data_IF_764219421744
#
_entry.id   IF_764219421744
#
_cell.length_a   1.000
_cell.length_b   1.000
_cell.length_c   1.000
_cell.angle_alpha   90.00
_cell.angle_beta   90.00
_cell.angle_gamma   90.00
#
_symmetry.space_group_name_H-M   'P 1'
#
loop_
_entity.id
_entity.type
_entity.pdbx_description
1 polymer ?
#
# COMPACT_ATOMS: atom_id res chain seq x y z
N UNK A 1 -8.32 -3.62 16.98
CA UNK A 1 -8.34 -3.00 15.27
C UNK A 1 -7.21 -2.13 15.40
N UNK A 2 -5.99 -2.04 14.65
CA UNK A 2 -4.51 -0.87 14.30
C UNK A 2 -5.64 -0.32 13.24
N UNK A 3 -4.96 0.95 13.94
CA UNK A 3 -5.30 2.26 12.90
C UNK A 3 -4.74 2.16 11.96
N UNK A 4 -4.77 3.04 11.01
CA UNK A 4 -3.95 2.95 9.57
C UNK A 4 -3.38 4.31 9.86
N UNK A 5 -1.89 4.10 9.29
CA UNK A 5 -0.56 4.95 9.44
C UNK A 5 -1.19 6.36 7.98
N UNK A 6 -1.09 7.48 8.90
CA UNK A 6 -1.69 8.42 7.19
C UNK A 6 -0.27 8.77 6.93
N UNK A 7 -0.23 9.32 5.86
CA UNK A 7 0.53 10.31 5.31
C UNK A 7 0.10 11.85 5.64
N UNK A 8 0.87 12.90 5.66
CA UNK A 8 0.19 14.09 5.84
C UNK A 8 0.98 14.62 5.00
N UNK A 9 0.70 15.50 3.57
CA UNK A 9 1.34 16.12 2.61
C UNK A 9 0.85 17.27 2.67
N UNK A 10 1.47 18.55 3.32
CA UNK A 10 0.84 19.96 3.70
C UNK A 10 1.96 20.64 3.81
N UNK A 11 2.31 21.90 3.36
CA UNK A 11 3.17 23.03 3.41
C UNK A 11 2.92 23.77 4.49
N UNK A 12 1.25 24.20 4.60
CA UNK A 12 1.28 25.19 5.47
C UNK A 12 0.89 24.50 7.25
N UNK A 13 1.79 25.36 7.50
CA UNK A 13 2.43 24.59 9.13
C UNK A 13 0.82 24.71 10.12
N UNK A 14 0.16 25.97 10.11
CA UNK A 14 -1.19 25.84 10.53
C UNK A 14 -1.94 24.61 9.87
N UNK A 15 -2.04 24.53 8.96
CA UNK A 15 -3.20 22.99 8.45
C UNK A 15 -2.40 21.99 8.66
N UNK A 16 -1.15 21.63 8.78
CA UNK A 16 -0.55 20.53 8.94
C UNK A 16 -0.63 20.38 10.77
N UNK A 17 -0.37 21.04 11.55
CA UNK A 17 -0.53 21.58 12.99
C UNK A 17 -2.11 20.72 13.18
N UNK A 18 -3.15 21.17 12.60
CA UNK A 18 -4.31 21.06 12.51
C UNK A 18 -5.34 19.28 12.32
N UNK A 19 -4.06 19.23 11.15
CA UNK A 19 -4.32 17.88 10.88
C UNK A 19 -4.00 16.67 11.62
N UNK A 20 -2.43 16.98 11.88
CA UNK A 20 -1.95 16.09 12.77
C UNK A 20 -2.38 16.15 14.19
N UNK A 21 -2.84 17.11 14.95
CA UNK A 21 -2.98 17.37 16.24
C UNK A 21 -4.60 16.10 16.22
N UNK A 22 -5.59 16.81 14.85
CA UNK A 22 -7.07 15.59 14.84
C UNK A 22 -6.42 14.00 14.79
N UNK A 23 -5.88 13.94 14.05
CA UNK A 23 -5.44 12.53 13.85
C UNK A 23 -4.91 12.01 15.10
N UNK A 24 -3.72 12.82 16.03
CA UNK A 24 -3.65 12.28 16.68
C UNK A 24 -4.72 12.10 18.11
N UNK A 25 -5.40 12.67 18.53
CA UNK A 25 -6.82 12.79 19.15
C UNK A 25 -7.63 11.79 19.05
N UNK A 26 -7.73 11.44 17.59
CA UNK A 26 -8.59 10.07 17.12
C UNK A 26 -7.41 8.93 17.34
N UNK A 27 -6.34 8.68 17.76
CA UNK A 27 -5.44 7.61 17.60
C UNK A 27 -4.72 7.15 16.50
N UNK A 28 -5.47 7.80 15.57
CA UNK A 28 -4.10 7.53 14.27
C UNK A 28 -2.88 7.77 14.49
N UNK A 29 -2.24 7.08 13.92
CA UNK A 29 -0.35 6.82 13.29
C UNK A 29 -0.78 7.68 12.32
N UNK A 30 0.90 9.18 12.21
CA UNK A 30 0.64 9.59 11.10
C UNK A 30 2.59 9.78 10.86
N UNK A 31 2.75 10.18 9.54
CA UNK A 31 3.98 10.94 9.00
C UNK A 31 3.35 12.22 8.26
N UNK A 32 4.83 12.92 8.88
CA UNK A 32 4.63 14.32 7.79
C UNK A 32 5.64 14.51 6.66
N UNK A 33 4.80 15.20 5.79
CA UNK A 33 6.02 15.49 4.87
C UNK A 33 5.55 17.07 4.38
N UNK A 34 6.59 17.89 3.83
CA UNK A 34 5.96 19.35 3.53
C UNK A 34 6.50 19.65 1.96
N UNK A 35 6.62 18.52 1.58
CA UNK A 35 7.22 19.09 0.50
C UNK A 35 6.70 17.13 -0.59
N UNK A 36 6.80 17.75 -1.84
CA UNK A 36 6.03 16.30 -2.77
C UNK A 36 6.92 15.60 -3.35
N UNK A 37 8.20 15.95 -3.26
CA UNK A 37 9.65 14.60 -3.24
C UNK A 37 9.90 13.85 -1.93
N UNK A 38 9.78 14.79 -0.89
CA UNK A 38 10.04 13.66 0.42
C UNK A 38 8.94 12.88 0.45
N UNK A 39 7.39 13.48 0.02
CA UNK A 39 6.91 12.31 0.27
C UNK A 39 6.27 11.25 -0.31
N UNK A 40 6.78 11.18 -1.89
CA UNK A 40 7.03 10.32 -2.38
C UNK A 40 7.79 9.09 -1.81
N UNK A 41 9.19 10.51 -1.35
CA UNK A 41 10.19 8.59 -0.86
C UNK A 41 9.34 8.38 -0.09
N UNK A 42 9.05 9.06 1.64
CA UNK A 42 8.10 8.49 2.85
C UNK A 42 7.32 7.50 2.23
N UNK A 43 6.64 7.75 1.03
CA UNK A 43 5.44 6.52 0.48
C UNK A 43 5.94 5.04 0.24
N UNK A 44 7.15 5.23 -0.22
CA UNK A 44 8.14 4.47 -0.63
C UNK A 44 8.88 3.80 0.76
N UNK A 45 9.49 4.17 1.62
CA UNK A 45 9.79 3.55 2.34
C UNK A 45 9.17 3.46 3.95
N UNK A 46 7.88 3.90 4.31
CA UNK A 46 7.30 3.71 5.52
C UNK A 46 6.00 3.24 5.29
N UNK A 47 5.48 2.87 3.74
CA UNK A 47 4.56 2.34 3.16
C UNK A 47 3.18 2.43 3.91
N UNK A 48 2.96 3.69 3.92
CA UNK A 48 1.65 4.35 4.31
C UNK A 48 -0.01 4.17 4.17
N UNK A 49 -0.77 3.60 5.15
CA UNK A 49 -2.21 3.40 4.60
C UNK A 49 -3.11 4.33 3.56
N UNK A 50 -2.94 5.51 4.06
CA UNK A 50 -3.30 6.57 3.68
C UNK A 50 -2.74 7.68 3.27
N UNK A 51 -3.09 8.70 2.29
CA UNK A 51 -2.34 9.97 1.85
C UNK A 51 -3.27 10.71 2.04
N UNK A 52 -2.65 12.20 2.43
CA UNK A 52 -3.80 13.62 2.43
C UNK A 52 -2.97 14.04 2.10
N UNK A 53 -2.87 14.70 0.82
CA UNK A 53 -1.99 15.57 -0.29
C UNK A 53 -3.04 16.75 -0.53
N UNK A 54 -2.00 17.94 -0.44
CA UNK A 54 -1.96 18.96 -0.77
C UNK A 54 -1.37 19.71 -2.46
N UNK A 55 -2.20 19.62 -3.28
CA UNK A 55 -1.77 19.88 -4.86
C UNK A 55 -0.78 21.14 -4.21
N UNK A 56 -0.71 22.15 -3.82
CA UNK A 56 -0.12 23.38 -3.64
C UNK A 56 1.22 23.47 -2.62
N UNK A 57 2.16 22.40 -3.20
CA UNK A 57 3.54 22.42 -2.79
C UNK A 57 4.40 23.13 -3.22
N UNK A 58 5.48 23.12 -2.60
CA UNK A 58 6.10 24.16 -3.02
C UNK A 58 7.41 24.41 -3.58
N UNK A 59 7.62 22.45 -4.30
CA UNK A 59 8.80 21.67 -5.05
C UNK A 59 8.23 21.64 -6.60
N UNK A 60 6.66 20.56 -6.30
CA UNK A 60 6.14 19.95 -7.16
C UNK A 60 4.93 19.83 -6.95
N UNK A 61 4.04 19.95 -7.84
CA UNK A 61 2.46 20.38 -8.14
C UNK A 61 1.80 18.74 -7.19
N UNK A 62 0.93 18.55 -6.51
CA UNK A 62 0.46 17.56 -6.02
C UNK A 62 0.11 16.78 -7.19
N UNK A 63 -0.38 17.05 -7.77
CA UNK A 63 -0.92 16.22 -9.10
C UNK A 63 0.10 15.36 -10.12
N UNK A 64 1.27 15.69 -10.07
CA UNK A 64 2.76 15.09 -10.27
C UNK A 64 3.06 14.14 -8.82
N UNK A 65 2.90 14.26 -8.29
CA UNK A 65 2.58 13.14 -6.43
C UNK A 65 1.85 11.87 -6.78
N UNK A 66 0.25 12.76 -7.44
CA UNK A 66 -0.57 11.18 -7.87
C UNK A 66 -0.05 10.56 -8.78
N UNK A 67 0.46 11.34 -9.91
CA UNK A 67 0.84 10.60 -11.15
C UNK A 67 1.96 9.52 -10.67
N UNK A 68 3.15 10.04 -9.93
CA UNK A 68 4.49 9.55 -9.43
C UNK A 68 3.84 7.84 -8.97
N UNK A 69 2.53 8.04 -7.57
CA UNK A 69 2.77 7.54 -7.26
C UNK A 69 1.48 6.61 -7.55
N UNK A 70 1.05 6.57 -8.14
CA UNK A 70 -0.16 5.59 -9.13
C UNK A 70 0.96 5.08 -10.42
N UNK A 71 1.97 5.39 -10.54
CA UNK A 71 2.59 4.18 -11.12
C UNK A 71 3.10 3.33 -10.78
N UNK A 72 3.07 2.97 -9.27
CA UNK A 72 3.53 1.65 -8.71
C UNK A 72 2.46 1.08 -7.22
N UNK A 73 2.25 2.31 -6.84
CA UNK A 73 0.77 1.83 -5.96
C UNK A 73 -0.90 2.43 -6.39
N UNK A 74 -1.12 2.13 -5.41
CA UNK A 74 -3.02 1.63 -5.31
C UNK A 74 -3.09 2.75 -4.09
N UNK A 75 -1.94 3.17 -3.15
CA UNK A 75 -2.34 3.88 -2.10
C UNK A 75 -3.86 4.91 -2.30
N UNK A 76 -4.54 4.82 -1.24
CA UNK A 76 -5.32 5.78 -1.56
C UNK A 76 -5.12 7.10 -1.24
N UNK A 77 -5.28 7.97 -1.66
CA UNK A 77 -4.78 9.45 -1.99
C UNK A 77 -6.08 10.27 -1.91
N UNK A 78 -6.13 11.25 -0.46
CA UNK A 78 -7.89 11.61 -0.64
C UNK A 78 -6.83 13.65 -0.50
N UNK A 79 -7.31 14.43 -1.58
CA UNK A 79 -6.53 15.64 -1.75
C UNK A 79 -6.97 16.22 -1.12
N UNK A 80 -6.79 17.88 -0.35
CA UNK A 80 -6.63 18.64 0.36
C UNK A 80 -6.24 19.90 -0.23
N UNK A 81 -7.51 20.90 -0.95
CA UNK A 81 -6.72 21.22 -1.34
C UNK A 81 -7.98 23.12 -1.78
N UNK A 82 -7.06 24.42 -2.12
CA UNK A 82 -8.06 25.48 -1.61
C UNK A 82 -8.14 25.99 -3.16
N UNK A 83 -7.81 24.52 -4.23
CA UNK A 83 -8.47 24.72 -5.80
C UNK A 83 -10.07 24.22 -5.32
N UNK A 84 -11.27 25.01 -5.31
CA UNK A 84 -12.44 24.70 -5.47
C UNK A 84 -13.62 24.67 -6.94
N UNK A 85 -12.80 24.74 -7.71
CA UNK A 85 -13.26 24.77 -9.48
C UNK A 85 -13.55 23.49 -9.53
N UNK A 86 -14.73 22.97 -10.39
CA UNK A 86 -14.85 21.47 -10.38
C UNK A 86 -14.07 20.79 -11.48
N UNK A 87 -13.89 21.19 -12.56
CA UNK A 87 -12.07 21.14 -13.16
C UNK A 87 -11.07 20.63 -12.75
N UNK A 88 -10.65 21.77 -11.49
CA UNK A 88 -9.26 20.71 -10.86
C UNK A 88 -9.71 19.66 -9.73
N UNK A 89 -11.03 19.48 -9.29
CA UNK A 89 -11.55 18.24 -8.95
C UNK A 89 -11.94 16.68 -10.04
N UNK A 90 -12.24 17.38 -10.65
CA UNK A 90 -11.84 16.19 -11.97
C UNK A 90 -10.92 15.88 -12.46
N UNK A 91 -9.77 17.08 -12.37
CA UNK A 91 -8.88 16.74 -13.04
C UNK A 91 -7.96 15.55 -11.61
N UNK A 92 -7.85 15.97 -10.75
CA UNK A 92 -7.56 15.16 -9.17
C UNK A 92 -7.84 13.74 -9.66
N UNK A 93 -9.31 13.32 -9.48
CA UNK A 93 -10.01 12.47 -9.30
C UNK A 93 -9.43 11.49 -10.34
N UNK A 94 -9.81 11.82 -12.18
CA UNK A 94 -9.10 11.39 -13.26
C UNK A 94 -7.64 11.49 -13.03
N UNK A 95 -6.68 11.30 -12.25
CA UNK A 95 -5.23 11.50 -11.98
C UNK A 95 -4.96 10.21 -10.92
N UNK A 96 -6.10 10.15 -10.50
CA UNK A 96 -6.31 8.59 -9.31
C UNK A 96 -6.26 9.32 -8.25
N UNK A 97 -6.84 10.36 -7.60
CA UNK A 97 -7.05 10.16 -6.28
C UNK A 97 -8.36 9.65 -6.22
N UNK A 98 -8.57 8.82 -4.82
CA UNK A 98 -9.95 8.55 -4.13
C UNK A 98 -10.87 9.38 -3.93
N UNK A 99 -10.43 10.40 -3.35
CA UNK A 99 -11.17 11.45 -2.61
C UNK A 99 -10.93 13.07 -2.78
N UNK A 100 -11.64 13.90 -2.56
CA UNK A 100 -11.12 15.25 -2.52
C UNK A 100 -11.64 16.13 -1.75
N UNK A 101 -10.93 17.12 -0.94
CA UNK A 101 -11.84 18.04 0.38
C UNK A 101 -11.38 19.59 0.06
N UNK A 102 -12.08 20.27 -0.22
CA UNK A 102 -11.76 21.83 -0.15
C UNK A 102 -11.38 22.33 0.54
N UNK A 103 -10.26 22.57 0.97
CA UNK A 103 -9.91 23.59 2.23
C UNK A 103 -10.98 25.06 2.01
N UNK A 104 -11.58 25.63 2.69
CA UNK A 104 -11.81 25.52 4.12
C UNK A 104 -12.54 24.10 4.76
N UNK A 105 -11.58 23.63 4.64
CA UNK A 105 -12.16 22.02 5.98
C UNK A 105 -13.25 22.09 7.19
N UNK A 106 -14.24 21.12 7.42
CA UNK A 106 -14.52 20.65 9.11
C UNK A 106 -13.44 19.75 9.18
N UNK A 107 -13.04 19.58 10.79
CA UNK A 107 -12.23 18.08 11.37
C UNK A 107 -13.67 17.19 11.04
N UNK A 108 -14.94 17.36 11.16
CA UNK A 108 -15.34 16.36 11.33
C UNK A 108 -15.88 15.72 10.04
N UNK A 109 -15.87 16.67 8.54
CA UNK A 109 -15.72 15.92 7.29
C UNK A 109 -14.33 15.48 6.99
N UNK A 110 -12.89 15.82 6.96
CA UNK A 110 -11.70 14.82 7.19
C UNK A 110 -11.89 13.69 8.04
N UNK A 111 -12.47 13.07 9.61
CA UNK A 111 -12.59 12.16 9.64
C UNK A 111 -13.56 11.41 9.27
N UNK A 112 -14.90 11.79 8.88
CA UNK A 112 -15.91 11.21 7.87
C UNK A 112 -14.85 10.65 6.61
N UNK A 113 -14.33 11.42 5.72
CA UNK A 113 -13.41 10.86 4.56
C UNK A 113 -12.50 9.81 5.09
N UNK A 114 -12.07 9.73 6.40
CA UNK A 114 -10.75 8.64 6.46
C UNK A 114 -11.96 7.51 7.05
N UNK A 115 -12.65 7.54 7.89
CA UNK A 115 -13.30 6.71 8.08
C UNK A 115 -14.16 5.40 6.68
N UNK A 116 -14.69 6.73 5.83
CA UNK A 116 -14.62 5.74 4.53
C UNK A 116 -13.73 5.03 4.06
N UNK A 117 -12.71 5.46 3.59
CA UNK A 117 -11.42 5.04 2.98
C UNK A 117 -10.97 4.00 4.11
N UNK A 118 -10.94 4.05 5.18
CA UNK A 118 -10.66 2.74 6.47
C UNK A 118 -11.24 1.68 6.12
N UNK A 119 -12.94 2.09 6.01
CA UNK A 119 -13.76 1.05 6.06
C UNK A 119 -13.29 0.45 4.20
N UNK A 120 -13.05 0.83 3.39
CA UNK A 120 -12.96 0.40 1.83
C UNK A 120 -11.53 -0.61 1.94
N UNK A 121 -10.87 -0.42 2.92
CA UNK A 121 -9.14 -0.93 3.15
C UNK A 121 -9.56 -1.98 3.98
N UNK A 122 -10.57 -1.93 4.66
CA UNK A 122 -11.10 -2.94 5.76
C UNK A 122 -11.96 -4.38 4.98
N UNK A 123 -12.29 -3.60 4.25
CA UNK A 123 -13.57 -4.64 3.34
C UNK A 123 -12.72 -5.18 1.98
N UNK A 124 -11.20 -4.91 1.54
CA UNK A 124 -10.58 -5.22 0.48
C UNK A 124 -9.68 -5.71 1.18
N UNK A 125 -9.14 -5.60 2.94
CA UNK A 125 -8.42 -6.54 3.81
C UNK A 125 -9.52 -7.66 3.98
N UNK A 126 -11.03 -7.55 4.65
CA UNK A 126 -11.50 -8.51 4.71
C UNK A 126 -11.95 -9.87 3.67
N UNK A 127 -11.77 -9.63 2.34
CA UNK A 127 -12.04 -10.28 1.61
C UNK A 127 -10.77 -11.29 1.58
N UNK A 128 -9.90 -10.80 2.25
CA UNK A 128 -8.83 -11.67 2.30
C UNK A 128 -7.96 -12.12 3.57
N UNK A 129 -8.01 -11.73 4.80
CA UNK A 129 -8.34 -11.87 5.91
C UNK A 129 -8.70 -12.45 7.24
N UNK A 130 -10.16 -12.58 6.84
CA UNK A 130 -11.04 -13.53 7.80
C UNK A 130 -11.08 -15.07 7.36
N UNK A 131 -10.69 -15.36 6.59
CA UNK A 131 -10.30 -16.83 5.83
C UNK A 131 -9.37 -17.30 6.42
N UNK A 132 -9.14 -18.50 7.00
CA UNK A 132 -7.75 -19.19 7.09
C UNK A 132 -7.51 -19.66 5.82
N UNK A 133 -7.61 -19.93 5.16
CA UNK A 133 -7.42 -20.05 3.45
C UNK A 133 -7.18 -18.79 2.75
N UNK A 134 -6.24 -18.34 2.24
CA UNK A 134 -6.15 -17.39 1.11
C UNK A 134 -6.14 -18.36 -0.06
N UNK A 135 -6.83 -17.61 -0.75
CA UNK A 135 -6.78 -18.26 -2.54
C UNK A 135 -6.78 -16.63 -4.03
N UNK A 136 -5.56 -17.07 -4.64
CA UNK A 136 -5.58 -16.53 -5.50
C UNK A 136 -4.66 -16.97 -7.14
N UNK A 137 -5.86 -17.31 -7.42
CA UNK A 137 -6.11 -18.09 -9.00
C UNK A 137 -5.09 -19.35 -8.38
N UNK A 138 -4.54 -19.69 -8.98
CA UNK A 138 -4.17 -21.32 -8.57
C UNK A 138 -3.06 -21.89 -7.39
N UNK A 139 -2.57 -20.56 -6.25
CA UNK A 139 -2.45 -20.36 -5.14
C UNK A 139 -3.05 -20.25 -3.90
N UNK A 140 -3.09 -21.44 -3.18
CA UNK A 140 -3.93 -21.46 -1.98
C UNK A 140 -2.88 -21.56 -0.94
N UNK A 141 -3.19 -20.88 0.35
CA UNK A 141 -2.55 -20.83 1.51
C UNK A 141 -3.86 -20.89 2.54
N UNK A 142 -3.18 -21.91 3.38
CA UNK A 142 -3.84 -22.70 4.92
C UNK A 142 -3.00 -21.54 5.50
N UNK A 143 -3.38 -20.40 6.72
CA UNK A 143 -2.53 -20.23 7.21
C UNK A 143 -2.40 -20.98 8.24
N UNK A 144 -3.78 -21.57 8.97
CA UNK A 144 -3.51 -22.34 9.92
C UNK A 144 -2.85 -23.28 10.22
N UNK A 145 -2.64 -24.14 8.97
CA UNK A 145 -1.93 -25.36 9.03
C UNK A 145 -0.64 -25.08 8.38
N UNK A 146 -0.21 -24.02 8.16
CA UNK A 146 0.75 -23.67 7.58
C UNK A 146 1.36 -24.08 6.09
N UNK A 147 0.36 -24.75 5.26
CA UNK A 147 0.75 -25.08 4.02
C UNK A 147 0.22 -24.38 2.92
N UNK A 148 0.63 -24.41 1.46
CA UNK A 148 0.73 -23.73 0.59
C UNK A 148 0.49 -24.98 -0.44
N UNK A 149 -0.31 -24.47 -1.01
CA UNK A 149 -0.62 -24.94 -2.79
C UNK A 149 -0.61 -24.35 -3.84
N UNK A 150 -0.09 -24.83 -4.86
CA UNK A 150 -0.18 -24.37 -5.83
C UNK A 150 -0.69 -25.64 -7.41
N UNK A 151 -2.12 -24.88 -7.40
CA UNK A 151 -2.77 -26.07 -8.09
C UNK A 151 -3.35 -26.96 -6.99
N UNK A 152 -3.19 -28.28 -7.39
CA UNK A 152 -3.70 -29.19 -6.35
C UNK A 152 -2.10 -29.88 -5.90
N UNK A 153 -1.04 -29.45 -5.98
CA UNK A 153 0.42 -29.64 -5.58
C UNK A 153 0.66 -28.70 -4.06
N UNK A 154 0.98 -29.52 -3.64
CA UNK A 154 1.52 -28.86 -2.17
C UNK A 154 2.92 -28.45 -2.53
N UNK A 155 2.99 -26.91 -1.95
CA UNK A 155 4.69 -26.78 -1.58
C UNK A 155 5.45 -26.21 -0.93
N UNK A 156 6.36 -27.21 -1.11
CA UNK A 156 7.64 -27.23 0.58
C UNK A 156 8.11 -25.81 -0.06
N UNK A 157 7.79 -24.57 1.39
CA UNK A 157 8.48 -23.57 1.47
C UNK A 157 9.62 -23.34 2.55
N UNK A 158 10.57 -22.79 2.51
CA UNK A 158 11.18 -22.73 3.30
C UNK A 158 11.04 -21.84 4.89
N UNK A 159 11.17 -21.60 5.90
CA UNK A 159 9.83 -20.72 7.03
C UNK A 159 10.12 -18.99 6.42
N UNK A 160 11.60 -18.29 5.72
CA UNK A 160 11.30 -17.35 5.07
C UNK A 160 10.61 -17.31 4.11
N UNK A 161 11.04 -18.35 2.99
CA UNK A 161 9.96 -17.68 1.59
C UNK A 161 8.77 -17.92 2.31
N UNK A 162 8.08 -18.93 3.11
CA UNK A 162 6.88 -18.71 3.77
C UNK A 162 6.37 -17.45 4.63
N UNK A 163 7.18 -16.85 5.30
CA UNK A 163 6.84 -16.10 5.89
C UNK A 163 7.36 -14.76 4.44
N UNK A 164 7.83 -14.63 3.74
CA UNK A 164 7.71 -13.94 2.49
C UNK A 164 6.51 -13.97 1.76
N UNK A 165 5.92 -14.84 1.41
CA UNK A 165 4.92 -15.10 0.72
C UNK A 165 3.48 -14.97 1.70
N UNK A 166 3.20 -15.08 3.31
CA UNK A 166 2.03 -14.81 3.93
C UNK A 166 2.53 -12.82 3.60
N UNK A 167 3.34 -12.05 3.78
CA UNK A 167 3.18 -10.77 3.77
C UNK A 167 2.95 -10.26 2.69
N UNK A 168 3.36 -11.20 1.46
CA UNK A 168 2.86 -10.58 0.12
C UNK A 168 1.33 -10.96 -0.39
N UNK A 169 0.93 -11.96 0.37
CA UNK A 169 -0.62 -12.39 0.48
C UNK A 169 -1.48 -11.78 1.04
N UNK A 170 -1.09 -11.22 2.39
CA UNK A 170 -2.05 -9.97 2.79
C UNK A 170 -2.25 -8.53 2.91
N UNK A 171 -1.23 -8.77 1.70
CA UNK A 171 -1.02 -7.13 1.00
C UNK A 171 -1.14 -7.22 -0.59
N UNK A 172 -2.10 -7.99 -0.85
CA UNK A 172 -2.15 -8.61 -2.22
C UNK A 172 -2.61 -7.07 -3.05
N UNK A 173 -2.20 -7.00 -4.43
CA UNK A 173 -2.57 -5.38 -4.94
C UNK A 173 -1.56 -4.67 -4.33
N UNK A 174 -0.95 -4.57 -3.66
CA UNK A 174 0.23 -3.51 -3.04
C UNK A 174 1.48 -3.76 -2.89
N UNK A 175 2.21 -2.56 -3.53
CA UNK A 175 3.81 -2.66 -3.66
C UNK A 175 4.46 -2.47 -2.33
N UNK A 176 4.78 -3.91 -1.89
CA UNK A 176 6.01 -3.39 -0.67
C UNK A 176 7.51 -3.25 -0.97
N UNK A 177 7.54 -2.39 -0.45
CA UNK A 177 8.90 -1.71 -0.51
C UNK A 177 10.12 -3.12 0.03
N UNK A 178 11.40 -2.88 -0.68
CA UNK A 178 12.50 -3.58 0.22
C UNK A 178 12.44 -3.31 1.71
N UNK A 179 12.90 -2.29 2.48
CA UNK A 179 12.60 -2.36 3.35
C UNK A 179 11.13 -2.57 3.94
N UNK A 180 9.99 -2.46 3.95
CA UNK A 180 8.88 -3.03 4.43
C UNK A 180 8.99 -4.34 4.59
N UNK A 181 9.68 -5.06 3.47
CA UNK A 181 9.22 -6.37 3.58
C UNK A 181 10.48 -6.93 4.57
N UNK A 182 11.92 -6.20 4.54
CA UNK A 182 12.76 -7.08 5.75
C UNK A 182 12.33 -6.59 7.20
N UNK A 183 11.76 -5.79 7.46
CA UNK A 183 11.29 -5.58 8.64
C UNK A 183 10.01 -6.47 8.87
N UNK A 184 9.49 -6.70 7.66
CA UNK A 184 8.42 -7.60 8.20
C UNK A 184 8.56 -9.09 8.43
N UNK A 185 10.11 -9.50 7.84
CA UNK A 185 10.62 -10.55 7.54
C UNK A 185 11.50 -10.90 8.90
N UNK A 186 12.28 -10.03 8.80
CA UNK A 186 13.55 -9.86 9.93
C UNK A 186 13.84 -9.08 11.00
N UNK A 187 12.29 -8.17 11.03
CA UNK A 187 12.79 -7.59 12.31
C UNK A 187 13.58 -6.08 11.85
N UNK A 188 14.42 -6.30 10.84
CA UNK A 188 15.82 -5.07 10.36
C UNK A 188 15.55 -4.89 8.80
N UNK A 189 16.55 -3.78 8.58
CA UNK A 189 16.46 -2.98 7.45
C UNK A 189 17.64 -2.83 7.10
N UNK A 190 19.08 -3.60 7.75
CA UNK A 190 20.43 -3.71 6.95
C UNK A 190 20.48 -3.62 5.62
N UNK A 191 21.20 -3.33 4.35
CA UNK A 191 21.70 -3.79 3.77
C UNK A 191 22.08 -4.76 3.34
N UNK A 192 22.54 -6.01 3.76
CA UNK A 192 22.01 -7.11 3.74
C UNK A 192 21.01 -7.78 3.63
N UNK A 193 20.36 -7.68 4.53
CA UNK A 193 18.67 -8.35 4.44
C UNK A 193 18.20 -7.94 2.84
N UNK A 194 18.10 -6.37 2.50
CA UNK A 194 18.13 -6.44 0.81
C UNK A 194 18.89 -7.09 -0.11
N UNK A 195 20.01 -7.69 0.21
CA UNK A 195 20.79 -8.66 -0.89
C UNK A 195 20.19 -9.99 -0.41
N UNK A 196 19.21 -10.28 0.88
CA UNK A 196 19.11 -11.72 1.32
C UNK A 196 17.40 -11.85 0.44
N UNK A 197 17.11 -10.69 1.11
CA UNK A 197 15.84 -10.65 0.16
C UNK A 197 15.46 -10.64 -1.22
N UNK A 198 16.54 -10.38 -1.93
CA UNK A 198 16.64 -10.67 -3.51
C UNK A 198 16.68 -12.05 -3.83
N UNK A 199 17.41 -12.61 -3.11
CA UNK A 199 17.55 -14.19 -3.35
C UNK A 199 16.48 -15.20 -2.77
N UNK A 200 16.11 -14.70 -2.10
CA UNK A 200 14.64 -15.57 -1.47
C UNK A 200 13.26 -14.56 -2.05
N UNK A 201 13.63 -14.23 -2.81
CA UNK A 201 12.31 -13.76 -3.96
C UNK A 201 12.78 -14.15 -5.20
N UNK A 202 13.81 -14.54 -5.59
CA UNK A 202 13.76 -15.48 -6.71
C UNK A 202 14.20 -17.14 -5.97
N UNK A 203 14.25 -17.16 -5.53
CA UNK A 203 13.92 -18.99 -4.91
C UNK A 203 12.25 -19.06 -5.16
N UNK A 204 11.62 -18.26 -4.07
CA UNK A 204 10.24 -18.05 -4.11
C UNK A 204 9.21 -18.10 -5.34
N UNK A 205 9.97 -17.25 -6.55
CA UNK A 205 9.36 -17.25 -7.27
C UNK A 205 9.46 -18.15 -8.29
N UNK A 206 10.53 -19.24 -8.21
CA UNK A 206 11.04 -20.06 -9.01
C UNK A 206 10.23 -21.26 -8.68
N UNK A 207 9.76 -21.17 -7.56
CA UNK A 207 8.73 -22.29 -6.85
C UNK A 207 7.60 -22.15 -7.55
N UNK A 208 7.16 -20.57 -7.33
CA UNK A 208 5.43 -20.33 -7.54
C UNK A 208 5.58 -20.70 -9.26
N UNK A 209 5.90 -20.06 -9.93
CA UNK A 209 6.04 -19.89 -11.29
C UNK A 209 7.20 -21.22 -12.06
N UNK A 210 6.61 -22.44 -11.68
CA UNK A 210 6.96 -23.67 -12.23
C UNK A 210 6.80 -24.30 -13.32
N UNK A 211 5.62 -23.88 -13.83
CA UNK A 211 5.36 -24.09 -15.19
C UNK A 211 5.27 -23.00 -16.01
N UNK A 212 5.60 -23.11 -17.19
CA UNK A 212 5.86 -22.38 -18.09
C UNK A 212 4.52 -21.36 -18.38
N UNK A 213 3.55 -21.87 -18.26
CA UNK A 213 1.43 -21.18 -18.47
C UNK A 213 1.39 -20.90 -17.03
N UNK A 214 2.19 -20.86 -15.87
CA UNK A 214 1.96 -20.45 -14.33
C UNK A 214 1.85 -19.14 -14.59
N UNK A 215 0.23 -18.38 -14.01
CA UNK A 215 0.32 -16.77 -13.72
C UNK A 215 1.39 -16.19 -13.12
N UNK A 216 1.96 -15.16 -13.63
CA UNK A 216 2.88 -14.21 -12.96
C UNK A 216 2.39 -13.75 -11.49
N UNK A 217 2.58 -14.68 -10.44
CA UNK A 217 2.02 -14.08 -9.16
C UNK A 217 2.76 -12.43 -8.19
N UNK A 218 3.84 -12.76 -8.77
CA UNK A 218 5.07 -11.70 -8.15
C UNK A 218 5.71 -10.85 -8.90
N UNK A 219 4.98 -9.49 -9.23
CA UNK A 219 5.66 -8.36 -9.93
C UNK A 219 6.57 -7.80 -9.32
N UNK A 220 8.06 -7.49 -9.63
CA UNK A 220 9.04 -6.63 -9.34
C UNK A 220 8.84 -4.82 -9.73
N UNK A 221 8.96 -4.41 -8.92
CA UNK A 221 8.97 -2.70 -9.28
C UNK A 221 10.04 -2.52 -8.81
N UNK A 222 11.13 -2.17 -9.78
CA UNK A 222 13.10 -2.29 -10.07
C UNK A 222 13.04 -0.73 -8.98
N UNK A 223 13.78 -0.88 -8.08
CA UNK A 223 14.02 0.24 -6.91
C UNK A 223 13.10 0.25 -6.00
N UNK A 224 12.09 -0.04 -5.92
CA UNK A 224 11.12 0.07 -5.14
C UNK A 224 11.14 -1.56 -4.51
N UNK A 225 10.47 -2.12 -4.93
CA UNK A 225 10.10 -3.82 -4.39
C UNK A 225 8.95 -4.35 -5.25
N UNK A 226 8.27 -5.22 -3.89
CA UNK A 226 7.41 -6.61 -4.85
C UNK A 226 6.13 -6.39 -4.53
N UNK A 227 5.14 -6.52 -5.90
CA UNK A 227 4.03 -6.50 -5.20
C UNK A 227 3.35 -8.08 -5.92
N UNK A 228 2.39 -8.64 -4.97
CA UNK A 228 1.92 -10.22 -5.71
C UNK A 228 0.29 -9.43 -6.44
N UNK A 229 0.28 -9.70 -7.61
CA UNK A 229 -0.63 -9.60 -8.55
C UNK A 229 -1.78 -10.59 -8.00
N UNK A 230 -3.04 -9.70 -8.33
CA UNK A 230 -4.05 -10.84 -8.13
C UNK A 230 -4.68 -11.48 -9.25
N UNK A 231 -5.07 -12.64 -9.25
CA UNK A 231 -4.93 -13.49 -10.09
C UNK A 231 -6.52 -13.50 -9.92
N UNK A 232 -7.76 -13.30 -10.48
CA UNK A 232 -9.08 -14.02 -10.92
C UNK A 232 -8.84 -15.17 -11.12
N UNK A 233 -9.61 -15.99 -10.49
CA UNK A 233 -10.46 -17.35 -10.88
C UNK A 233 -11.18 -17.25 -11.85
N UNK A 234 -10.47 -17.73 -12.99
CA UNK A 234 -11.49 -17.64 -13.80
C UNK A 234 -12.55 -19.10 -13.10
N UNK A 235 -13.90 -18.77 -13.17
CA UNK A 235 -14.86 -19.71 -13.19
C UNK A 235 -15.32 -20.30 -14.08
N UNK A 236 -15.23 -21.67 -14.29
CA UNK A 236 -15.48 -22.38 -15.47
C UNK A 236 -16.86 -23.21 -14.97
#
# INVERSE_FOLDING_TARGET
MNKPTILVVEDDVPVRCLITTTLKTHGYKYLTASNGEPAIMMTTSHNPDIMLLDLGLPDIDGMEVIRSVRTWSNLPIIVLSARSEDSDKIEALDNGADDYLTKPFSVDELLARLRVTQRRLNLLASDGINSPVFVNGPLKIDFSAGCVWLSENELHLTPIEYKLLCVLAHNVGKVLTHTSLTQKVWGSTQENDIASLRVYMASLRKKLERCPDAPHLIQTHVGVGYRMLRVENDEA
#
